data_IF_017338234016
#
_entry.id   IF_017338234016
#
_cell.length_a   1.000
_cell.length_b   1.000
_cell.length_c   1.000
_cell.angle_alpha   90.00
_cell.angle_beta   90.00
_cell.angle_gamma   90.00
#
_symmetry.space_group_name_H-M   'P 1'
#
loop_
_entity.id
_entity.type
_entity.pdbx_description
1 polymer ?
#
# COMPACT_ATOMS: atom_id res chain seq x y z
N UNK A 1 -14.79 -1.02 3.74
CA UNK A 1 -13.88 0.22 2.93
C UNK A 1 -13.70 0.01 1.54
N UNK A 2 -13.41 0.53 1.28
CA UNK A 2 -12.94 0.86 -0.32
C UNK A 2 -11.63 0.92 -0.50
N UNK A 3 -11.22 -0.25 -1.99
CA UNK A 3 -9.63 0.23 -1.87
C UNK A 3 -9.14 1.74 -2.96
N UNK A 4 -8.21 2.37 -2.84
CA UNK A 4 -7.84 3.60 -2.97
C UNK A 4 -6.57 3.26 -3.39
N UNK A 5 -7.14 3.39 -5.13
CA UNK A 5 -5.66 2.71 -5.79
C UNK A 5 -4.32 3.98 -6.11
N UNK A 6 -4.94 5.04 -5.69
CA UNK A 6 -3.90 6.20 -5.22
C UNK A 6 -3.12 6.14 -3.95
N UNK A 7 -3.81 5.67 -2.75
CA UNK A 7 -3.08 5.08 -1.76
C UNK A 7 -1.75 3.91 -1.93
N UNK A 8 -2.86 2.93 -2.44
CA UNK A 8 -1.92 1.93 -3.22
C UNK A 8 -0.45 2.43 -3.96
N UNK A 9 -0.72 3.40 -4.98
CA UNK A 9 0.48 3.77 -5.17
C UNK A 9 1.52 4.69 -4.59
N UNK A 10 0.81 5.14 -3.62
CA UNK A 10 1.62 6.22 -2.73
C UNK A 10 2.49 5.48 -1.93
N UNK A 11 2.02 4.05 -1.53
CA UNK A 11 2.49 3.38 -0.51
C UNK A 11 3.84 2.32 -1.50
N UNK A 12 3.40 2.24 -2.00
CA UNK A 12 3.97 1.35 -3.29
C UNK A 12 5.63 2.59 -3.59
N UNK A 13 5.45 3.74 -3.66
CA UNK A 13 6.29 5.04 -3.77
C UNK A 13 7.18 5.03 -3.18
N UNK A 14 6.55 4.62 -1.62
CA UNK A 14 7.37 4.70 -0.44
C UNK A 14 8.63 3.58 -0.39
N UNK A 15 7.15 2.35 -0.53
CA UNK A 15 8.31 1.19 -0.58
C UNK A 15 9.18 0.97 -1.56
N UNK A 16 9.34 1.76 -2.54
CA UNK A 16 9.96 1.54 -3.67
C UNK A 16 11.59 2.64 -3.52
N UNK A 17 11.47 3.77 -2.39
CA UNK A 17 12.68 4.08 -2.28
C UNK A 17 13.15 3.83 -1.32
N UNK A 18 12.64 3.15 -0.47
CA UNK A 18 13.23 2.69 0.65
C UNK A 18 13.87 1.00 0.10
N UNK A 19 13.40 0.47 -0.77
CA UNK A 19 14.50 -0.76 -1.19
C UNK A 19 14.87 -1.78 -0.75
N UNK A 20 15.20 -2.09 -0.52
CA UNK A 20 15.86 -3.35 0.37
C UNK A 20 15.88 -3.21 1.82
N UNK A 21 15.59 -1.77 2.18
CA UNK A 21 15.94 -1.45 3.87
C UNK A 21 14.59 -1.73 4.47
N UNK A 22 13.82 -1.46 3.25
CA UNK A 22 11.82 -1.42 4.07
C UNK A 22 11.07 -0.29 4.52
N UNK A 23 9.88 -0.17 4.42
CA UNK A 23 9.25 1.25 5.30
C UNK A 23 8.86 0.21 6.07
N UNK A 24 8.26 1.57 7.62
CA UNK A 24 7.69 1.04 8.43
C UNK A 24 6.12 2.21 8.47
N UNK A 25 5.30 1.65 9.45
CA UNK A 25 4.06 2.24 9.75
C UNK A 25 3.98 3.75 9.95
N UNK A 26 4.97 4.70 10.96
CA UNK A 26 5.34 5.72 11.23
C UNK A 26 5.57 6.66 9.23
N UNK A 27 6.11 5.74 8.31
CA UNK A 27 6.28 6.73 7.15
C UNK A 27 4.47 6.73 6.34
N UNK A 28 3.89 5.48 6.31
CA UNK A 28 2.91 5.44 5.83
C UNK A 28 1.79 5.71 6.09
N UNK A 29 1.53 5.78 8.02
CA UNK A 29 0.17 6.19 8.18
C UNK A 29 -0.36 7.25 8.57
N UNK A 30 0.27 8.83 7.94
CA UNK A 30 0.08 9.86 7.43
C UNK A 30 -1.10 10.14 6.60
N UNK A 31 -0.41 9.03 5.66
CA UNK A 31 -1.55 8.81 4.10
C UNK A 31 -2.79 8.29 4.52
N UNK A 32 -3.29 7.57 5.19
CA UNK A 32 -4.39 6.80 6.09
C UNK A 32 -5.01 7.74 6.91
N UNK A 33 -4.70 9.17 6.92
CA UNK A 33 -5.01 10.25 7.86
C UNK A 33 -5.09 9.59 9.75
N UNK A 34 -4.18 8.59 9.39
CA UNK A 34 -3.73 7.64 11.17
C UNK A 34 -4.78 7.07 11.28
N UNK A 35 -5.93 6.95 10.24
CA UNK A 35 -6.64 5.33 10.56
C UNK A 35 -5.81 4.04 10.23
N UNK A 36 -5.56 3.64 11.41
CA UNK A 36 -4.84 2.31 11.26
C UNK A 36 -5.63 0.95 9.99
N UNK A 37 -7.27 1.00 11.05
CA UNK A 37 -7.41 0.06 9.95
C UNK A 37 -7.88 -0.06 8.59
N UNK A 38 -7.69 1.29 7.74
CA UNK A 38 -7.72 1.72 6.56
C UNK A 38 -6.26 0.93 6.44
N UNK A 39 -5.39 1.15 6.79
CA UNK A 39 -4.06 1.04 7.16
C UNK A 39 -3.52 -0.44 6.32
N UNK A 40 -4.13 -0.95 7.54
CA UNK A 40 -4.59 -2.71 7.40
C UNK A 40 -5.02 -3.16 6.32
N UNK A 41 -6.47 -2.41 6.00
CA UNK A 41 -6.96 -3.11 5.20
C UNK A 41 -6.52 -3.12 3.34
N UNK A 42 -5.74 -2.21 3.53
CA UNK A 42 -4.60 -1.50 2.18
C UNK A 42 -3.21 -2.28 1.94
N UNK A 43 -2.59 -2.55 2.83
CA UNK A 43 -0.90 -3.62 3.06
C UNK A 43 -1.64 -4.92 3.29
N UNK A 44 -3.07 -5.63 3.51
CA UNK A 44 -3.08 -7.03 3.61
C UNK A 44 -3.73 -7.01 2.07
N UNK A 45 -4.57 -6.23 1.07
CA UNK A 45 -4.53 -6.80 -0.29
C UNK A 45 -3.00 -6.33 -0.87
N UNK A 46 -2.23 -5.39 -0.85
CA UNK A 46 -0.75 -5.50 -1.12
C UNK A 46 -0.21 -7.21 -0.84
N UNK A 47 -0.33 -7.21 0.09
CA UNK A 47 0.71 -8.25 0.42
C UNK A 47 -0.28 -9.87 0.01
N UNK A 48 -1.62 -9.79 -0.11
CA UNK A 48 -2.11 -11.03 -0.93
C UNK A 48 -2.09 -10.90 -2.24
N UNK A 49 -1.65 -9.82 -3.00
CA UNK A 49 -1.44 -9.73 -4.11
C UNK A 49 0.46 -10.10 -4.53
N UNK A 50 1.03 -10.04 -3.23
CA UNK A 50 2.90 -10.18 -3.34
C UNK A 50 3.05 -9.11 -3.90
N UNK A 51 2.70 -7.98 -3.72
CA UNK A 51 3.30 -6.24 -4.08
C UNK A 51 4.13 -6.12 -3.05
N UNK A 52 4.13 -6.78 -1.95
CA UNK A 52 4.60 -6.41 -0.92
C UNK A 52 4.81 -7.57 0.09
N UNK A 53 5.87 -7.48 0.43
CA UNK A 53 6.31 -8.74 2.29
C UNK A 53 5.98 -7.65 2.65
N UNK A 54 4.54 -7.69 3.85
CA UNK A 54 4.58 -7.07 5.29
C UNK A 54 4.71 -8.27 6.41
N UNK A 55 4.99 -7.80 7.47
CA UNK A 55 4.67 -7.91 9.42
C UNK A 55 4.26 -7.43 9.97
N UNK A 56 3.37 -8.30 9.80
CA UNK A 56 2.69 -7.39 10.89
C UNK A 56 2.84 -8.16 12.95
N UNK A 57 2.05 -7.44 14.00
CA UNK A 57 1.71 -7.96 15.15
C UNK A 57 1.53 -9.16 15.14
N UNK A 58 1.61 -10.22 15.88
CA UNK A 58 1.68 -11.59 16.17
C UNK A 58 -0.15 -11.19 16.83
N UNK A 59 -1.18 -11.23 16.52
CA UNK A 59 -2.21 -10.56 17.47
C UNK A 59 -3.73 -11.03 16.60
N UNK A 60 -4.22 -11.66 16.10
CA UNK A 60 -5.52 -11.87 15.41
C UNK A 60 -5.67 -13.23 15.08
N UNK A 61 -4.55 -13.76 14.76
CA UNK A 61 -4.79 -15.72 14.46
C UNK A 61 -5.03 -16.39 15.84
N UNK A 62 -4.54 -16.43 16.92
CA UNK A 62 -4.40 -16.98 17.73
C UNK A 62 -5.56 -17.22 18.77
N UNK A 63 -6.24 -17.92 18.03
CA UNK A 63 -7.59 -18.95 18.79
C UNK A 63 -6.96 -19.12 20.32
N UNK A 64 -8.21 -18.33 21.37
CA UNK A 64 -7.61 -18.92 22.40
C UNK A 64 -7.37 -17.79 23.50
N UNK A 65 -8.28 -16.79 24.24
CA UNK A 65 -8.64 -16.36 25.04
C UNK A 65 -7.38 -15.39 25.61
N UNK A 66 -7.12 -14.21 25.03
CA UNK A 66 -6.91 -12.73 25.76
C UNK A 66 -7.15 -11.81 24.95
N UNK A 67 -7.80 -10.61 25.20
CA UNK A 67 -8.33 -9.56 24.67
C UNK A 67 -7.45 -9.09 23.11
N UNK A 68 -8.23 -9.35 21.68
CA UNK A 68 -7.61 -9.26 20.68
C UNK A 68 -6.54 -8.12 20.63
N UNK A 69 -4.92 -8.34 20.67
CA UNK A 69 -4.19 -6.95 20.59
C UNK A 69 -4.48 -6.57 18.73
N UNK A 70 -4.62 -5.16 18.73
CA UNK A 70 -4.99 -4.34 17.59
C UNK A 70 -3.63 -5.22 16.77
N UNK A 71 -3.91 -5.53 15.20
CA UNK A 71 -2.87 -5.78 14.16
C UNK A 71 -2.42 -4.75 14.04
N UNK A 72 -1.41 -4.67 13.99
CA UNK A 72 -0.75 -3.41 13.76
C UNK A 72 0.36 -3.91 12.50
N UNK A 73 0.81 -2.78 12.11
CA UNK A 73 2.15 -3.15 10.56
C UNK A 73 3.25 -2.65 10.90
N UNK A 74 4.17 -3.65 11.11
CA UNK A 74 5.75 -3.74 11.62
C UNK A 74 6.67 -2.50 10.84
N UNK A 75 6.94 -3.63 9.46
CA UNK A 75 7.55 -3.44 8.70
C UNK A 75 6.99 -4.22 7.40
N UNK A 76 7.72 -3.61 5.81
CA UNK A 76 7.22 -3.81 4.31
C UNK A 76 8.15 -4.00 3.68
N UNK A 77 8.55 -4.38 2.55
CA UNK A 77 9.32 -4.37 1.52
C UNK A 77 8.90 -4.34 0.48
N UNK A 78 8.71 -3.79 -0.92
CA UNK A 78 8.32 -3.59 -2.04
C UNK A 78 9.09 -5.15 -2.56
N UNK A 79 7.96 -6.37 -3.43
CA UNK A 79 8.58 -6.95 -3.99
C UNK A 79 8.66 -6.45 -6.21
N UNK A 80 9.85 -7.52 -6.16
CA UNK A 80 9.58 -6.94 -7.78
C UNK A 80 8.10 -6.99 -8.66
N UNK A 81 7.33 -7.77 -8.34
CA UNK A 81 5.93 -7.87 -8.79
C UNK A 81 5.30 -6.38 -8.29
N UNK A 82 5.67 -5.71 -6.95
CA UNK A 82 5.04 -4.87 -6.61
C UNK A 82 5.67 -3.21 -7.20
N UNK A 83 7.14 -3.31 -7.94
CA UNK A 83 7.74 -2.43 -8.78
C UNK A 83 6.92 -2.59 -9.98
N UNK A 84 6.77 -3.67 -10.47
CA UNK A 84 6.16 -3.75 -11.85
C UNK A 84 4.73 -3.20 -12.01
N UNK A 85 3.81 -3.87 -10.84
CA UNK A 85 2.38 -2.76 -10.56
C UNK A 85 2.48 -1.30 -10.55
N UNK A 86 3.67 -1.21 -9.52
CA UNK A 86 3.72 0.32 -9.82
C UNK A 86 3.63 1.51 -10.57
N UNK A 87 4.46 0.66 -12.00
CA UNK A 87 4.32 1.30 -13.17
C UNK A 87 3.91 1.22 -14.11
N UNK A 88 2.74 0.58 -13.83
CA UNK A 88 1.75 -0.15 -14.56
C UNK A 88 0.91 1.05 -14.02
N UNK A 89 0.61 1.42 -12.51
CA UNK A 89 -0.25 2.43 -11.75
C UNK A 89 0.33 4.00 -12.54
N UNK A 90 1.77 3.97 -12.22
CA UNK A 90 1.99 5.36 -13.15
C UNK A 90 1.35 5.49 -14.57
N UNK A 91 2.16 4.70 -15.33
CA UNK A 91 1.27 4.65 -16.57
C UNK A 91 0.16 4.84 -17.16
N UNK A 92 -1.19 4.39 -16.31
CA UNK A 92 -2.62 4.76 -16.58
C UNK A 92 -2.55 6.32 -16.12
N UNK A 93 -1.89 6.86 -15.35
CA UNK A 93 -1.63 8.02 -14.62
C UNK A 93 -1.39 9.20 -15.98
N UNK A 94 -0.72 8.93 -17.07
CA UNK A 94 0.03 9.17 -18.11
C UNK A 94 -0.94 9.21 -19.28
N UNK A 95 -1.93 8.13 -19.98
CA UNK A 95 -2.22 8.06 -20.83
C UNK A 95 -3.85 8.93 -20.49
N UNK A 96 -4.37 9.30 -19.39
CA UNK A 96 -5.48 10.09 -18.58
C UNK A 96 -5.15 11.58 -18.91
N UNK A 97 -3.77 11.90 -18.43
CA UNK A 97 -3.44 13.38 -19.17
C UNK A 97 -3.29 13.49 -20.68
N UNK A 98 -2.84 12.53 -21.19
CA UNK A 98 -2.76 13.14 -22.51
C UNK A 98 -3.76 13.00 -23.23
N UNK A 99 -5.40 12.11 -22.79
CA UNK A 99 -6.58 12.09 -23.70
C UNK A 99 -7.17 13.50 -23.48
N UNK A 100 -6.93 14.30 -22.00
CA UNK A 100 -8.04 15.21 -21.27
C UNK A 100 -6.85 16.26 -22.06
N UNK A 101 -5.57 16.98 -22.85
CA UNK A 101 -5.03 17.69 -23.29
C UNK A 101 -5.52 18.06 -24.59
N UNK A 102 -5.76 16.69 -25.41
CA UNK A 102 -6.14 16.62 -26.78
C UNK A 102 -7.83 16.90 -27.04
N UNK A 103 -8.58 16.75 -25.74
CA UNK A 103 -10.01 16.84 -25.70
C UNK A 103 -10.40 18.29 -25.65
N UNK A 104 -9.42 19.31 -24.91
CA UNK A 104 -9.41 20.09 -24.85
C UNK A 104 -8.46 21.43 -25.79
N UNK A 105 -8.35 21.07 -26.88
CA UNK A 105 -7.51 21.73 -27.96
C UNK A 105 -8.38 21.68 -29.40
N UNK A 106 -9.84 20.64 -29.13
CA UNK A 106 -10.48 20.28 -30.38
C UNK A 106 -11.37 21.13 -30.69
#
# INVERSE_FOLDING_TARGET
>A
MKLDKKILQQVLEIAAAKGEEGFEEKEILPIFHNEEYDLIFHLDYLREKGFIEAEFTPGAYAAFAILPKPIRFIRGKITEAGKEYLAGLQQQQEEVVVVEEEATKA
#
